data_IF_509495361850
#
_entry.id   IF_509495361850
#
_cell.length_a   1.000
_cell.length_b   1.000
_cell.length_c   1.000
_cell.angle_alpha   90.00
_cell.angle_beta   90.00
_cell.angle_gamma   90.00
#
_symmetry.space_group_name_H-M   'P 1'
#
loop_
_entity.id
_entity.type
_entity.pdbx_description
1 polymer ?
#
# COMPACT_ATOMS: atom_id res chain seq x y z
N UNK A 1 24.57 -0.89 -8.08
CA UNK A 1 23.59 -0.18 -8.35
C UNK A 1 22.04 -0.66 -9.17
N UNK A 2 21.37 -1.26 -8.65
CA UNK A 2 20.11 -1.55 -9.72
C UNK A 2 19.31 -0.46 -9.93
N UNK A 3 19.39 -0.13 -11.10
CA UNK A 3 18.51 1.23 -11.88
C UNK A 3 17.23 0.67 -11.19
N UNK A 4 16.06 0.88 -10.70
CA UNK A 4 15.10 0.87 -10.35
C UNK A 4 14.76 2.01 -11.80
N UNK A 5 14.25 0.62 -12.44
CA UNK A 5 13.07 1.26 -13.62
C UNK A 5 11.74 1.83 -13.37
N UNK A 6 12.07 3.25 -13.61
CA UNK A 6 10.53 3.39 -13.20
C UNK A 6 9.78 3.61 -13.82
N UNK A 7 8.89 3.08 -13.44
CA UNK A 7 7.16 2.85 -13.70
C UNK A 7 6.79 4.64 -14.37
N UNK A 8 6.97 4.35 -15.24
CA UNK A 8 5.62 5.71 -15.73
C UNK A 8 4.32 5.39 -15.43
N UNK A 9 3.93 4.78 -14.06
CA UNK A 9 2.51 4.52 -13.70
C UNK A 9 2.76 5.95 -12.30
N UNK A 10 1.71 7.05 -12.71
CA UNK A 10 2.22 8.15 -11.69
C UNK A 10 1.19 7.87 -10.63
N UNK A 11 0.45 7.00 -10.09
CA UNK A 11 -0.67 6.44 -9.75
C UNK A 11 0.09 5.55 -8.59
N UNK A 12 1.16 4.70 -9.11
CA UNK A 12 1.82 3.95 -8.28
C UNK A 12 2.53 4.75 -7.43
N UNK A 13 3.64 5.60 -8.18
CA UNK A 13 4.61 6.67 -7.59
C UNK A 13 3.86 7.65 -6.26
N UNK A 14 3.09 7.62 -7.13
CA UNK A 14 1.81 8.54 -5.52
C UNK A 14 1.85 7.68 -4.34
N UNK A 15 1.34 6.45 -4.94
CA UNK A 15 1.05 5.55 -3.90
C UNK A 15 1.92 4.91 -2.83
N UNK A 16 3.31 4.92 -3.20
CA UNK A 16 4.62 4.66 -3.03
C UNK A 16 4.97 5.63 -1.71
N UNK A 17 4.80 7.01 -2.39
CA UNK A 17 5.10 8.18 -1.20
C UNK A 17 4.55 8.11 -0.57
N UNK A 18 2.83 7.93 -0.85
CA UNK A 18 1.90 8.55 0.46
C UNK A 18 1.94 7.57 1.61
N UNK A 19 2.68 6.27 1.17
CA UNK A 19 2.93 5.22 2.25
C UNK A 19 4.04 5.32 3.32
N UNK A 20 5.11 6.34 2.40
CA UNK A 20 6.60 6.26 2.72
C UNK A 20 6.88 6.71 4.79
N UNK A 21 5.68 7.62 4.76
CA UNK A 21 5.76 8.29 6.31
C UNK A 21 4.93 6.76 7.37
N UNK A 22 4.38 6.08 6.48
CA UNK A 22 3.95 4.63 7.69
C UNK A 22 5.23 4.05 7.96
N UNK A 23 5.99 3.45 6.90
CA UNK A 23 7.30 3.07 6.75
C UNK A 23 8.14 3.31 7.45
N UNK A 24 8.66 4.12 7.32
CA UNK A 24 9.67 5.37 8.37
C UNK A 24 9.23 5.53 9.39
N UNK A 25 8.02 5.60 9.87
CA UNK A 25 7.64 5.99 11.53
C UNK A 25 8.00 4.55 11.94
N UNK A 26 7.09 3.43 10.74
CA UNK A 26 7.00 2.12 11.80
C UNK A 26 8.72 1.25 11.71
N UNK A 27 9.86 1.98 11.05
CA UNK A 27 10.86 1.53 11.25
C UNK A 27 11.40 1.77 12.49
N UNK A 28 11.47 3.20 12.06
CA UNK A 28 12.30 4.07 13.34
C UNK A 28 11.47 3.49 14.68
N UNK A 29 9.99 2.89 15.15
CA UNK A 29 9.92 2.93 16.01
C UNK A 29 8.99 1.89 16.18
N UNK A 30 9.71 0.42 15.69
CA UNK A 30 9.50 -0.84 15.80
C UNK A 30 8.97 -1.13 16.85
N UNK A 31 9.41 -1.14 18.03
CA UNK A 31 9.29 -1.93 19.45
C UNK A 31 8.31 -0.68 20.64
N UNK A 32 8.03 0.17 20.07
CA UNK A 32 7.28 1.58 20.66
C UNK A 32 5.75 1.01 20.38
N UNK A 33 4.86 1.64 21.22
CA UNK A 33 3.44 2.13 21.08
C UNK A 33 3.19 3.20 20.83
N UNK A 34 2.95 3.32 19.38
CA UNK A 34 2.59 5.02 19.25
C UNK A 34 2.03 5.88 20.26
N UNK A 35 2.24 7.59 20.46
CA UNK A 35 1.62 8.12 21.19
C UNK A 35 0.54 8.85 20.28
N UNK A 36 -0.51 9.51 20.48
CA UNK A 36 -1.82 10.22 20.20
C UNK A 36 -1.16 11.12 18.77
N UNK A 37 -0.12 11.93 19.38
CA UNK A 37 0.08 13.14 18.72
C UNK A 37 1.61 12.66 17.21
N UNK A 38 1.76 11.38 17.55
CA UNK A 38 2.57 10.74 16.42
C UNK A 38 1.46 10.36 15.54
N UNK A 39 0.65 9.83 16.39
CA UNK A 39 -0.56 8.95 15.17
C UNK A 39 -1.45 10.22 14.30
N UNK A 40 -1.52 11.26 15.48
CA UNK A 40 -1.79 12.39 14.26
C UNK A 40 -1.43 13.13 13.05
N UNK A 41 -0.01 12.73 13.23
CA UNK A 41 0.58 12.78 12.44
C UNK A 41 1.02 11.82 10.91
N UNK A 42 0.32 10.73 11.33
CA UNK A 42 0.47 9.72 10.37
C UNK A 42 -0.90 9.71 9.75
N UNK A 43 -2.18 9.79 10.33
CA UNK A 43 -3.82 10.03 9.84
C UNK A 43 -3.54 10.86 8.46
N UNK A 44 -3.34 11.79 8.18
CA UNK A 44 -3.22 11.96 6.79
C UNK A 44 -3.04 11.81 5.47
N UNK A 45 -1.24 10.98 5.62
CA UNK A 45 -0.75 9.82 5.31
C UNK A 45 -1.79 8.89 4.45
N UNK A 46 -1.94 8.32 5.76
CA UNK A 46 -2.59 6.91 5.75
C UNK A 46 -4.37 7.26 4.63
N UNK A 47 -5.03 8.31 5.44
CA UNK A 47 -6.22 8.89 3.93
C UNK A 47 -5.53 9.10 2.82
N UNK A 48 -4.28 9.33 2.64
CA UNK A 48 -4.23 9.89 1.37
C UNK A 48 -3.64 8.55 1.06
N UNK A 49 -3.10 7.91 1.32
CA UNK A 49 -2.92 6.00 0.71
C UNK A 49 -4.08 5.55 0.28
N UNK A 50 -4.93 5.61 1.41
CA UNK A 50 -6.57 4.97 0.87
C UNK A 50 -7.24 5.45 -0.11
N UNK A 51 -7.22 7.32 -0.43
CA UNK A 51 -7.54 7.30 -1.72
C UNK A 51 -6.71 7.16 -2.59
N UNK A 52 -5.62 6.95 -3.05
CA UNK A 52 -4.65 6.65 -4.01
C UNK A 52 -5.28 5.15 -4.28
N UNK A 53 -5.14 4.42 -3.29
CA UNK A 53 -5.17 2.64 -3.75
C UNK A 53 -6.87 2.85 -4.29
N UNK A 54 -7.69 3.16 -3.98
CA UNK A 54 -8.99 3.53 -4.57
C UNK A 54 -8.74 3.52 -5.77
N UNK A 55 -7.96 4.77 -6.35
CA UNK A 55 -8.62 5.69 -7.53
C UNK A 55 -7.15 4.76 -8.60
N UNK A 56 -6.60 3.85 -7.69
CA UNK A 56 -5.57 2.90 -8.35
C UNK A 56 -6.33 1.52 -8.93
N UNK A 57 -7.85 1.25 -8.52
CA UNK A 57 -8.42 0.23 -9.01
C UNK A 57 -8.85 0.44 -9.83
N UNK A 58 -9.31 2.05 -10.27
CA UNK A 58 -10.05 2.43 -11.30
C UNK A 58 -9.28 2.52 -12.30
N UNK A 59 -8.17 2.26 -12.84
CA UNK A 59 -7.41 2.80 -13.73
C UNK A 59 -5.72 1.07 -14.22
N UNK A 60 -6.05 0.32 -13.23
CA UNK A 60 -5.68 -1.04 -13.13
C UNK A 60 -5.70 -1.93 -14.80
N UNK A 61 -6.93 -1.49 -14.77
CA UNK A 61 -7.32 -2.25 -16.03
C UNK A 61 -6.84 -1.76 -17.60
N UNK A 62 -6.38 -0.21 -17.66
CA UNK A 62 -6.07 0.76 -18.67
C UNK A 62 -4.44 0.78 -18.49
N UNK A 63 -3.63 0.19 -17.76
CA UNK A 63 -2.15 0.20 -17.70
C UNK A 63 -1.81 -0.91 -18.77
N UNK A 64 -0.64 -0.38 -19.28
CA UNK A 64 -0.22 -1.23 -20.66
C UNK A 64 0.45 -2.37 -19.99
N UNK A 65 0.08 -3.75 -20.42
CA UNK A 65 0.50 -4.83 -19.45
C UNK A 65 2.20 -4.99 -19.67
N UNK A 66 2.59 -5.08 -18.93
CA UNK A 66 4.39 -5.23 -18.59
C UNK A 66 4.39 -6.06 -17.23
N UNK A 67 4.71 -7.36 -17.81
CA UNK A 67 4.47 -8.86 -16.75
C UNK A 67 5.48 -8.30 -15.43
N UNK A 68 6.79 -8.24 -15.50
CA UNK A 68 7.86 -7.99 -14.72
C UNK A 68 7.52 -7.00 -13.35
N UNK A 69 6.56 -5.55 -14.33
CA UNK A 69 6.21 -4.73 -13.90
C UNK A 69 5.48 -5.16 -12.89
N UNK A 70 4.41 -5.82 -13.16
CA UNK A 70 3.10 -5.64 -12.34
C UNK A 70 3.43 -7.06 -11.22
N UNK A 71 4.36 -8.05 -11.51
CA UNK A 71 5.02 -8.97 -10.48
C UNK A 71 5.73 -7.97 -9.33
N UNK A 72 6.19 -6.89 -9.86
CA UNK A 72 7.14 -5.87 -8.65
C UNK A 72 5.92 -5.41 -7.51
N UNK A 73 5.22 -4.90 -8.64
CA UNK A 73 4.07 -4.17 -7.64
C UNK A 73 3.45 -4.96 -6.92
N UNK A 74 3.05 -6.75 -7.37
CA UNK A 74 2.46 -7.29 -6.43
C UNK A 74 3.41 -7.65 -5.02
N UNK A 75 4.64 -7.39 -5.46
CA UNK A 75 5.61 -8.16 -4.57
C UNK A 75 5.34 -6.94 -3.45
N UNK A 76 5.43 -5.79 -3.93
CA UNK A 76 5.58 -4.32 -3.02
C UNK A 76 4.46 -4.39 -2.46
N UNK A 77 3.20 -4.58 -3.11
CA UNK A 77 1.87 -4.71 -1.87
C UNK A 77 1.98 -5.91 -0.85
N UNK A 78 2.83 -6.23 -1.08
CA UNK A 78 2.88 -7.89 -0.25
C UNK A 78 3.93 -7.55 1.04
N UNK A 79 4.77 -6.65 0.69
CA UNK A 79 5.61 -6.17 1.68
C UNK A 79 5.01 -4.99 2.52
N UNK A 80 4.38 -4.54 1.90
CA UNK A 80 3.41 -2.96 2.77
C UNK A 80 2.61 -4.12 3.27
N UNK A 81 1.83 -4.84 3.03
CA UNK A 81 0.45 -5.36 3.37
C UNK A 81 1.43 -6.09 5.04
N UNK A 82 2.36 -6.90 4.88
CA UNK A 82 2.65 -7.51 6.35
C UNK A 82 3.25 -6.03 7.59
N UNK A 83 4.28 -4.92 6.34
CA UNK A 83 4.44 -3.98 7.39
C UNK A 83 3.18 -3.47 7.82
N UNK A 84 2.23 -3.00 7.14
CA UNK A 84 0.99 -2.21 7.96
C UNK A 84 0.47 -3.17 8.94
N UNK A 85 0.02 -4.33 8.65
CA UNK A 85 -0.30 -5.37 9.33
C UNK A 85 0.37 -5.41 10.65
N UNK A 86 1.48 -5.60 10.68
CA UNK A 86 2.67 -5.60 11.89
C UNK A 86 2.30 -3.91 12.46
N UNK A 87 2.31 -3.12 11.71
CA UNK A 87 2.40 -1.76 12.84
C UNK A 87 1.13 -1.56 13.14
N UNK A 88 -0.48 -1.89 12.74
CA UNK A 88 -2.12 -1.48 13.46
C UNK A 88 -1.81 -2.38 14.18
N UNK A 89 -1.33 -3.60 14.31
CA UNK A 89 -1.18 -4.87 15.92
C UNK A 89 -0.69 -3.92 17.06
N UNK A 90 0.02 -2.47 16.86
CA UNK A 90 0.61 -2.73 18.08
C UNK A 90 -0.43 -0.86 18.40
N UNK A 91 -1.61 -0.59 17.90
CA UNK A 91 -2.29 0.78 17.92
C UNK A 91 -3.14 0.03 19.23
N UNK A 92 -3.47 1.23 20.07
CA UNK A 92 -4.90 0.96 21.06
C UNK A 92 -6.01 1.50 20.70
N UNK A 93 -6.81 0.40 20.25
CA UNK A 93 -8.32 0.79 19.54
C UNK A 93 -9.14 1.54 20.75
N UNK A 94 -8.61 2.02 22.17
CA UNK A 94 -9.32 2.82 23.13
C UNK A 94 -9.66 4.28 22.74
N UNK A 95 -7.79 4.50 22.28
CA UNK A 95 -7.74 5.72 22.17
C UNK A 95 -7.99 6.47 20.55
N UNK A 96 -8.96 7.43 20.89
CA UNK A 96 -9.34 7.87 19.35
C UNK A 96 -8.85 8.24 18.08
N UNK A 97 -7.71 8.76 18.49
CA UNK A 97 -6.46 9.02 17.26
C UNK A 97 -6.19 7.04 16.81
N UNK A 98 -5.81 6.51 17.40
CA UNK A 98 -5.85 5.24 17.22
C UNK A 98 -6.50 4.67 16.77
N UNK A 99 -7.60 4.36 16.82
CA UNK A 99 -8.90 3.76 16.57
C UNK A 99 -9.14 4.36 15.05
N UNK A 100 -8.96 5.94 14.54
CA UNK A 100 -9.25 6.53 13.36
C UNK A 100 -8.06 5.61 12.67
N UNK A 101 -6.87 5.93 12.68
CA UNK A 101 -5.46 5.18 12.02
C UNK A 101 -5.70 3.87 11.89
N UNK A 102 -6.62 3.03 12.98
CA UNK A 102 -6.91 1.64 12.71
C UNK A 102 -7.81 1.48 11.70
N UNK A 103 -9.15 1.89 11.45
CA UNK A 103 -10.22 1.68 10.54
C UNK A 103 -9.81 2.38 9.06
N UNK A 104 -8.98 3.05 8.84
CA UNK A 104 -7.71 4.05 7.33
C UNK A 104 -6.72 2.53 7.08
N UNK A 105 -5.99 1.43 7.93
CA UNK A 105 -5.42 0.76 7.93
C UNK A 105 -6.07 -0.29 7.12
N UNK A 106 -7.22 -0.56 8.12
CA UNK A 106 -7.75 -2.28 7.60
C UNK A 106 -8.61 -1.35 6.08
N UNK A 107 -9.16 -0.50 5.42
CA UNK A 107 -8.98 -0.33 4.22
C UNK A 107 -8.23 -0.14 3.03
N UNK A 108 -6.88 -0.02 3.75
CA UNK A 108 -5.53 -0.14 3.05
C UNK A 108 -5.37 -1.80 2.63
N UNK A 109 -5.20 -2.16 3.38
CA UNK A 109 -4.88 -3.71 3.85
C UNK A 109 -6.04 -4.49 2.95
N UNK A 110 -7.09 -4.11 3.02
CA UNK A 110 -8.38 -4.45 1.86
C UNK A 110 -7.64 -4.35 0.48
N UNK A 111 -7.79 -2.85 0.03
CA UNK A 111 -7.82 -2.54 -0.92
C UNK A 111 -6.21 -2.89 -1.66
N UNK A 112 -5.08 -3.22 -1.00
CA UNK A 112 -3.70 -3.63 -1.81
C UNK A 112 -4.17 -5.56 -2.19
N UNK A 113 -4.70 -5.91 -0.85
CA UNK A 113 -5.15 -7.67 -1.37
C UNK A 113 -6.27 -7.53 -2.82
N UNK A 114 -7.14 -6.45 -3.01
CA UNK A 114 -7.89 -6.11 -4.02
C UNK A 114 -6.89 -5.91 -5.18
N UNK A 115 -6.02 -5.21 -4.95
CA UNK A 115 -5.21 -3.98 -6.25
C UNK A 115 -4.22 -5.54 -6.48
N UNK A 116 -3.40 -6.22 -5.81
CA UNK A 116 -2.79 -7.78 -5.65
C UNK A 116 -3.73 -8.91 -6.68
N UNK A 117 -5.05 -8.75 -6.51
CA UNK A 117 -5.61 -10.05 -7.19
C UNK A 117 -5.89 -9.29 -8.22
N UNK A 118 -6.34 -7.79 -8.69
CA UNK A 118 -6.71 -7.52 -10.32
C UNK A 118 -5.75 -7.93 -10.72
N UNK A 119 -4.24 -7.14 -10.23
CA UNK A 119 -2.95 -7.86 -11.56
C UNK A 119 -3.02 -8.78 -11.48
N UNK A 120 -3.38 -9.97 -10.41
CA UNK A 120 -2.48 -11.39 -11.17
C UNK A 120 -3.39 -11.82 -11.77
N UNK A 121 -5.02 -11.79 -12.21
CA UNK A 121 -5.57 -11.74 -13.20
C UNK A 121 -5.21 -11.62 -14.53
N UNK A 122 -4.80 -9.84 -14.52
CA UNK A 122 -4.34 -9.08 -15.66
C UNK A 122 -3.02 -10.36 -16.16
N UNK A 123 -2.16 -10.07 -15.70
CA UNK A 123 -0.37 -11.57 -15.58
C UNK A 123 -1.62 -12.67 -16.22
N UNK A 124 -1.93 -13.43 -15.08
CA UNK A 124 -2.71 -14.76 -16.06
C UNK A 124 -3.64 -15.01 -17.37
N UNK A 125 -4.58 -14.11 -17.24
CA UNK A 125 -5.25 -13.59 -18.65
C UNK A 125 -3.99 -13.39 -19.81
N UNK A 126 -3.09 -12.32 -19.69
CA UNK A 126 -1.68 -12.69 -20.82
C UNK A 126 -1.18 -13.61 -20.86
N UNK A 127 -1.03 -14.11 -20.11
CA UNK A 127 -0.30 -15.59 -20.29
C UNK A 127 -0.84 -16.60 -20.73
N UNK A 128 -1.92 -16.94 -20.80
CA UNK A 128 -3.36 -17.70 -21.01
C UNK A 128 -3.41 -17.32 -22.93
N UNK A 129 -2.96 -16.06 -23.05
CA UNK A 129 -3.31 -15.50 -24.63
C UNK A 129 -1.67 -16.21 -25.57
N UNK A 130 -0.94 -16.45 -24.43
CA UNK A 130 0.07 -16.54 -25.19
C UNK A 130 0.64 -18.24 -25.58
N UNK A 131 -0.40 -18.74 -25.59
CA UNK A 131 -0.62 -20.24 -25.89
C UNK A 131 -1.61 -20.12 -26.69
#
# INVERSE_FOLDING_TARGET
>A
MIEQAFLDLPQYNLYTNSLTPLVHYFKEHKNSVPTEDEINKLIPYAKQTDFILTTFHEIIDDLNYDKEKFENIIYTFDDDYDMLKEFISKLNPVLKSHSELLKISENILTNLIKAQNEISIIISQNEYKKI
#
